data_IF_102195441815
#
_entry.id   IF_102195441815
#
_cell.length_a   1.000
_cell.length_b   1.000
_cell.length_c   1.000
_cell.angle_alpha   90.00
_cell.angle_beta   90.00
_cell.angle_gamma   90.00
#
_symmetry.space_group_name_H-M   'P 1'
#
loop_
_entity.id
_entity.type
_entity.pdbx_description
1 polymer ?
#
# COMPACT_ATOMS: atom_id res chain seq x y z
N UNK A 1 4.42 -3.05 6.40
CA UNK A 1 5.19 -3.76 5.47
C UNK A 1 4.95 -4.88 5.54
N UNK A 2 5.36 -6.24 4.48
CA UNK A 2 6.35 -7.72 4.73
C UNK A 2 7.20 -7.00 5.75
N UNK A 3 7.54 -8.28 6.89
CA UNK A 3 8.67 -8.00 7.28
C UNK A 3 9.93 -8.34 6.14
N UNK A 4 11.12 -7.47 6.31
CA UNK A 4 12.25 -7.70 5.29
C UNK A 4 12.13 -6.62 4.05
N UNK A 5 10.87 -6.34 3.66
CA UNK A 5 10.55 -5.56 2.29
C UNK A 5 10.48 -4.12 2.51
N UNK A 6 11.19 -3.48 1.49
CA UNK A 6 11.21 -1.91 1.21
C UNK A 6 10.17 -1.87 -0.31
N UNK A 7 9.21 -0.41 0.33
CA UNK A 7 8.88 -0.21 -1.42
C UNK A 7 9.65 -0.19 -2.32
N UNK A 8 9.39 -0.15 -3.65
CA UNK A 8 10.46 -0.01 -5.00
C UNK A 8 9.92 1.69 -5.19
N UNK A 9 11.12 2.56 -5.30
CA UNK A 9 11.60 3.87 -5.65
C UNK A 9 10.43 4.39 -6.90
N UNK A 10 10.66 3.79 -7.90
CA UNK A 10 10.19 4.17 -9.35
C UNK A 10 8.89 3.78 -9.46
N UNK A 11 8.20 2.61 -8.71
CA UNK A 11 6.54 1.88 -8.75
C UNK A 11 6.18 3.29 -7.14
N UNK A 12 6.87 4.00 -6.22
CA UNK A 12 6.20 5.54 -5.31
C UNK A 12 6.45 6.38 -6.65
N UNK A 13 7.25 6.51 -7.38
CA UNK A 13 7.30 7.74 -8.44
C UNK A 13 6.07 7.86 -9.02
N UNK A 14 5.57 6.50 -9.60
CA UNK A 14 3.83 6.32 -10.69
C UNK A 14 2.93 6.52 -10.16
N UNK A 15 3.44 6.22 -8.52
CA UNK A 15 2.31 6.43 -7.85
C UNK A 15 1.57 8.47 -7.38
N UNK A 16 2.91 8.94 -7.32
CA UNK A 16 2.83 9.71 -7.15
C UNK A 16 2.08 11.08 -8.41
N UNK A 17 2.39 9.96 -9.51
CA UNK A 17 1.89 10.70 -10.75
C UNK A 17 0.46 9.91 -11.58
N UNK A 18 -0.06 9.77 -10.66
CA UNK A 18 -1.20 8.79 -10.72
C UNK A 18 -2.48 10.25 -10.52
N UNK A 19 -3.11 10.30 -11.43
CA UNK A 19 -4.47 10.83 -11.20
C UNK A 19 -5.32 11.00 -9.85
N UNK A 20 -5.87 9.95 -9.43
CA UNK A 20 -6.31 9.11 -8.44
C UNK A 20 -5.56 9.82 -6.74
N UNK A 21 -4.25 9.82 -6.99
CA UNK A 21 -3.52 9.72 -5.78
C UNK A 21 -2.96 10.99 -6.08
N UNK A 22 -3.12 11.74 -4.66
CA UNK A 22 -3.14 13.05 -4.37
C UNK A 22 -1.81 13.00 -3.69
N UNK A 23 -1.75 12.21 -2.73
CA UNK A 23 0.01 12.08 -1.85
C UNK A 23 0.18 10.91 -1.92
N UNK A 24 1.74 10.45 -1.48
CA UNK A 24 2.12 9.41 -1.37
C UNK A 24 3.42 9.75 -0.32
N UNK A 25 3.11 9.52 0.83
CA UNK A 25 4.13 9.41 2.35
C UNK A 25 4.76 7.97 2.23
N UNK A 26 5.90 7.78 3.21
CA UNK A 26 6.08 6.36 3.72
C UNK A 26 6.30 6.87 5.48
N UNK A 27 6.18 6.08 6.09
CA UNK A 27 6.18 6.18 7.61
C UNK A 27 6.08 5.19 8.21
N UNK A 28 7.47 5.11 9.38
CA UNK A 28 7.56 3.34 9.41
C UNK A 28 8.23 2.51 8.11
N UNK A 29 7.47 1.79 8.45
CA UNK A 29 7.28 0.40 7.73
C UNK A 29 5.92 0.47 6.67
N UNK A 30 4.97 1.47 6.59
CA UNK A 30 3.76 1.88 5.97
C UNK A 30 4.02 2.83 5.29
N UNK A 31 3.31 2.21 3.85
CA UNK A 31 3.12 3.78 2.83
C UNK A 31 1.35 4.09 3.09
N UNK A 32 1.55 5.28 2.87
CA UNK A 32 0.15 5.92 3.00
C UNK A 32 0.32 6.71 1.49
N UNK A 33 -1.24 6.21 1.30
CA UNK A 33 -1.30 6.58 0.32
C UNK A 33 -2.98 7.65 0.51
N UNK A 34 -3.16 9.02 0.10
CA UNK A 34 -4.03 9.80 0.03
C UNK A 34 -4.44 9.72 -1.23
N UNK A 35 -5.79 9.36 -1.33
CA UNK A 35 -7.05 9.50 -2.46
C UNK A 35 -7.25 10.40 -2.47
N UNK A 36 -7.43 10.72 -3.92
CA UNK A 36 -8.57 12.35 -4.12
C UNK A 36 -9.65 12.15 -4.41
N UNK A 37 -10.44 10.90 -4.56
CA UNK A 37 -11.49 10.79 -4.30
C UNK A 37 -12.01 8.92 -4.32
N UNK A 38 -12.95 8.38 -3.83
CA UNK A 38 -13.61 7.32 -4.54
C UNK A 38 -14.89 7.55 -4.95
N UNK A 39 -15.21 6.61 -6.35
CA UNK A 39 -16.50 6.71 -6.66
C UNK A 39 -16.93 5.07 -6.99
N UNK A 40 -18.15 4.72 -7.07
CA UNK A 40 -18.82 3.19 -7.42
C UNK A 40 -17.65 2.67 -8.66
N UNK A 41 -17.01 3.19 -9.68
CA UNK A 41 -16.16 2.91 -10.62
C UNK A 41 -15.01 2.29 -9.96
N UNK A 42 -14.40 0.76 -9.70
CA UNK A 42 -13.28 0.21 -9.56
C UNK A 42 -12.15 0.64 -10.52
N UNK A 43 -10.94 0.89 -9.62
CA UNK A 43 -9.88 1.28 -10.53
C UNK A 43 -8.66 0.34 -9.56
N UNK A 44 -7.69 0.76 -10.51
CA UNK A 44 -6.53 -0.61 -9.53
C UNK A 44 -5.18 0.31 -9.43
N UNK A 45 -4.49 -0.16 -8.44
CA UNK A 45 -3.24 0.99 -7.58
C UNK A 45 -2.19 -0.31 -7.92
N UNK A 46 -0.69 -0.17 -8.05
CA UNK A 46 0.12 -0.96 -7.93
C UNK A 46 1.05 -0.19 -7.76
N UNK A 47 1.75 -1.23 -6.48
CA UNK A 47 3.16 -0.81 -5.78
C UNK A 47 4.08 -2.28 -6.04
N UNK A 48 5.16 -1.87 -6.04
CA UNK A 48 5.85 -3.17 -6.43
C UNK A 48 6.60 -2.99 -5.14
N UNK A 49 7.48 -3.75 -4.36
CA UNK A 49 7.99 -4.10 -3.27
C UNK A 49 9.01 -5.01 -3.45
N UNK A 50 10.23 -4.39 -3.18
CA UNK A 50 11.78 -5.11 -2.52
C UNK A 50 12.21 -5.96 -1.45
N UNK A 51 12.57 -7.05 -1.78
CA UNK A 51 12.92 -7.89 -0.40
C UNK A 51 14.25 -7.32 -0.27
N UNK A 52 14.79 -6.62 0.63
CA UNK A 52 15.75 -6.19 0.96
C UNK A 52 16.78 -7.65 1.95
N UNK A 53 15.93 -7.80 2.84
CA UNK A 53 16.21 -8.85 3.83
C UNK A 53 15.71 -10.53 3.62
N UNK A 54 15.82 -11.47 3.57
CA UNK A 54 15.42 -12.60 3.79
C UNK A 54 15.35 -12.86 5.26
N UNK A 55 13.86 -13.20 5.10
CA UNK A 55 12.97 -13.78 6.42
C UNK A 55 11.83 -14.54 6.01
N UNK A 56 12.42 -15.81 7.00
CA UNK A 56 11.46 -17.19 7.09
C UNK A 56 10.10 -16.70 8.01
N UNK A 57 8.82 -17.33 7.76
CA UNK A 57 7.87 -17.55 8.45
C UNK A 57 7.40 -16.34 8.07
N UNK A 58 7.21 -15.45 6.96
CA UNK A 58 6.16 -14.54 6.58
C UNK A 58 4.83 -14.35 6.72
N UNK A 59 4.40 -13.78 7.70
CA UNK A 59 3.45 -13.52 8.23
C UNK A 59 2.26 -12.41 7.26
N UNK A 60 1.30 -12.44 7.13
CA UNK A 60 0.49 -11.20 5.96
C UNK A 60 1.04 -10.16 7.13
N UNK A 61 0.83 -9.14 5.51
CA UNK A 61 0.46 -7.97 6.27
C UNK A 61 -0.76 -6.90 5.78
N UNK A 62 -1.17 -6.36 6.29
CA UNK A 62 -2.30 -5.61 6.02
C UNK A 62 -2.67 -4.43 5.50
N UNK A 63 -3.35 -4.62 4.51
CA UNK A 63 -3.57 -2.86 3.73
C UNK A 63 -5.12 -2.82 4.06
N UNK A 64 -5.59 -1.54 4.69
CA UNK A 64 -6.66 -0.49 5.27
C UNK A 64 -6.59 0.43 4.36
N UNK A 65 -8.13 0.82 3.84
CA UNK A 65 -8.71 1.90 3.26
C UNK A 65 -9.17 2.33 4.27
N UNK A 66 -10.01 3.78 4.21
CA UNK A 66 -10.91 4.56 5.43
C UNK A 66 -11.04 5.94 5.24
N UNK A 67 -12.34 6.51 4.62
CA UNK A 67 -12.72 7.69 4.67
C UNK A 67 -11.92 8.76 5.89
N UNK A 68 -11.06 9.29 5.08
CA UNK A 68 -9.80 10.30 6.01
C UNK A 68 -10.42 10.85 6.95
N UNK A 69 -12.16 11.64 6.96
CA UNK A 69 -12.66 12.37 7.87
C UNK A 69 -14.00 11.83 8.75
N UNK A 70 -14.10 10.30 8.16
CA UNK A 70 -15.01 9.43 8.73
C UNK A 70 -14.34 8.21 9.10
N UNK A 71 -13.51 8.03 9.84
CA UNK A 71 -12.37 6.74 9.79
C UNK A 71 -13.17 5.48 10.22
N UNK A 72 -14.92 5.56 10.81
CA UNK A 72 -15.56 4.81 11.10
C UNK A 72 -15.68 3.57 10.08
N UNK A 73 -15.45 4.58 8.56
CA UNK A 73 -16.07 3.64 7.41
C UNK A 73 -14.60 3.48 6.80
N UNK A 74 -14.54 1.72 6.80
CA UNK A 74 -13.38 1.30 6.40
C UNK A 74 -13.18 -0.14 6.16
N UNK A 75 -11.87 -0.50 5.21
CA UNK A 75 -12.09 -1.68 5.09
C UNK A 75 -10.30 -2.63 5.26
N UNK A 76 -10.60 -3.86 5.02
CA UNK A 76 -9.51 -4.11 5.74
C UNK A 76 -9.04 -5.29 4.99
N UNK A 77 -7.91 -5.57 4.53
CA UNK A 77 -7.54 -7.28 3.91
C UNK A 77 -6.01 -7.29 4.45
N UNK A 78 -5.68 -8.44 3.64
CA UNK A 78 -4.30 -9.27 4.04
C UNK A 78 -3.70 -9.51 2.62
N UNK A 79 -2.57 -8.83 2.48
CA UNK A 79 -1.00 -9.60 1.28
C UNK A 79 -0.53 -10.48 2.26
N UNK A 80 0.10 -11.40 1.37
CA UNK A 80 0.95 -12.95 1.82
C UNK A 80 1.98 -12.49 0.32
N UNK A 81 3.38 -12.97 0.79
CA UNK A 81 3.97 -13.02 -0.32
C UNK A 81 4.32 -14.85 -1.10
N UNK A 82 4.04 -14.67 -2.12
CA UNK A 82 3.90 -15.91 -2.95
C UNK A 82 4.79 -16.69 -3.28
N UNK A 83 5.31 -17.35 -1.93
CA UNK A 83 7.10 -17.80 -2.29
C UNK A 83 6.46 -19.54 -1.25
N UNK A 84 6.52 -20.67 -2.11
CA UNK A 84 6.40 -22.14 -1.80
C UNK A 84 8.04 -22.42 -1.85
#
# INVERSE_FOLDING_TARGET
MLSGFSPDPDSLGRLRGSSQVDRVDIKDDHVLMYLTELTSLPFHITLDIIQELPVQNLKPAVVKIYDYYQPSDQAETEYVFPCN
#
